data_IF_629958107317
#
_entry.id   IF_629958107317
#
_cell.length_a   1.000
_cell.length_b   1.000
_cell.length_c   1.000
_cell.angle_alpha   90.00
_cell.angle_beta   90.00
_cell.angle_gamma   90.00
#
_symmetry.space_group_name_H-M   'P 1'
#
loop_
_entity.id
_entity.type
_entity.pdbx_description
1 polymer ?
#
# COMPACT_ATOMS: atom_id res chain seq x y z
N UNK A 1 70.92 25.38 -16.74
CA UNK A 1 69.73 25.71 -15.82
C UNK A 1 68.53 26.11 -16.37
N UNK A 2 68.70 27.00 -17.59
CA UNK A 2 67.43 27.91 -18.26
C UNK A 2 66.16 26.87 -18.25
N UNK A 3 66.75 25.13 -18.84
CA UNK A 3 65.45 24.47 -19.62
C UNK A 3 64.75 23.93 -18.69
N UNK A 4 65.26 23.43 -17.50
CA UNK A 4 64.62 22.71 -16.19
C UNK A 4 63.40 23.64 -15.78
N UNK A 5 63.77 25.68 -15.55
CA UNK A 5 63.36 26.42 -14.84
C UNK A 5 61.68 26.48 -15.82
N UNK A 6 61.80 26.34 -17.25
CA UNK A 6 61.25 26.58 -17.95
C UNK A 6 59.95 25.48 -17.69
N UNK A 7 60.26 24.55 -18.75
CA UNK A 7 59.69 23.07 -18.10
C UNK A 7 58.31 22.96 -16.82
N UNK A 8 59.26 23.32 -15.84
CA UNK A 8 58.09 23.28 -14.51
C UNK A 8 57.25 24.35 -14.38
N UNK A 9 57.41 25.84 -14.84
CA UNK A 9 56.84 26.72 -15.10
C UNK A 9 55.00 26.69 -16.27
N UNK A 10 55.63 25.58 -16.95
CA UNK A 10 54.95 25.11 -18.18
C UNK A 10 53.88 23.62 -17.10
N UNK A 11 54.49 22.73 -16.25
CA UNK A 11 53.52 22.17 -16.11
C UNK A 11 52.77 22.75 -14.81
N UNK A 12 53.35 23.64 -13.83
CA UNK A 12 52.38 24.35 -12.78
C UNK A 12 51.36 25.60 -13.67
N UNK A 13 51.67 25.76 -14.52
CA UNK A 13 50.35 26.54 -15.66
C UNK A 13 49.70 25.36 -15.63
N UNK A 14 49.82 24.21 -16.60
CA UNK A 14 48.84 23.62 -16.88
C UNK A 14 47.89 22.55 -15.98
N UNK A 15 49.10 22.52 -14.59
CA UNK A 15 47.90 22.12 -13.68
C UNK A 15 46.72 22.87 -12.76
N UNK A 16 46.86 24.32 -13.21
CA UNK A 16 46.36 25.29 -13.02
C UNK A 16 45.19 25.41 -14.04
N UNK A 17 45.44 25.16 -15.12
CA UNK A 17 44.22 25.28 -15.87
C UNK A 17 43.56 24.08 -16.09
N UNK A 18 43.92 22.50 -15.82
CA UNK A 18 42.82 21.79 -15.59
C UNK A 18 41.78 22.66 -14.82
N UNK A 19 40.20 22.85 -15.56
CA UNK A 19 39.36 22.67 -14.90
C UNK A 19 39.12 21.90 -14.11
N UNK A 20 39.12 21.93 -12.49
CA UNK A 20 38.60 21.03 -11.83
C UNK A 20 37.03 20.87 -12.06
N UNK A 21 36.69 19.96 -12.74
CA UNK A 21 35.59 19.37 -13.28
C UNK A 21 35.66 18.94 -11.72
N UNK A 22 34.46 19.79 -11.23
CA UNK A 22 33.51 19.89 -10.49
C UNK A 22 32.31 18.83 -11.05
N UNK A 23 32.49 17.20 -11.34
CA UNK A 23 31.62 16.88 -11.76
C UNK A 23 30.40 16.77 -10.02
N UNK A 24 30.01 17.76 -10.62
CA UNK A 24 27.91 18.09 -9.76
C UNK A 24 27.55 16.33 -10.06
N UNK A 25 28.37 15.27 -9.65
CA UNK A 25 27.48 13.97 -9.19
C UNK A 25 26.37 14.76 -8.56
N UNK A 26 25.56 13.59 -8.82
CA UNK A 26 24.05 13.90 -8.59
C UNK A 26 23.63 13.83 -6.71
N UNK A 27 24.41 14.57 -5.84
CA UNK A 27 24.37 14.58 -4.37
C UNK A 27 23.58 15.06 -3.86
N UNK A 28 22.42 15.61 -4.56
CA UNK A 28 21.31 15.60 -4.27
C UNK A 28 20.31 14.79 -4.34
N UNK A 29 19.99 13.34 -5.12
CA UNK A 29 19.16 13.02 -5.21
C UNK A 29 19.66 11.62 -4.27
N UNK A 30 20.83 11.53 -3.39
CA UNK A 30 21.51 10.41 -2.35
C UNK A 30 20.89 10.99 -1.24
N UNK A 31 21.15 12.39 -1.19
CA UNK A 31 20.51 13.03 0.11
C UNK A 31 18.92 13.02 0.28
N UNK A 32 18.25 12.71 -0.38
CA UNK A 32 16.80 12.00 -0.40
C UNK A 32 16.42 10.85 0.00
N UNK A 33 17.05 9.51 -0.06
CA UNK A 33 16.69 8.49 0.17
C UNK A 33 17.46 8.38 1.81
N UNK A 34 16.25 7.60 1.93
CA UNK A 34 16.44 7.73 4.10
C UNK A 34 15.89 6.02 3.88
N UNK A 35 16.68 5.34 4.89
CA UNK A 35 16.31 4.25 5.39
C UNK A 35 15.16 4.41 6.63
N UNK A 36 14.24 3.11 7.17
CA UNK A 36 13.42 3.08 8.24
C UNK A 36 13.35 1.51 8.68
N UNK A 37 14.20 0.83 9.29
CA UNK A 37 14.13 -0.57 9.47
C UNK A 37 14.77 -1.23 8.12
N UNK A 38 13.99 -2.05 7.91
CA UNK A 38 14.10 -2.93 6.49
C UNK A 38 13.43 -2.14 5.52
N UNK A 39 13.26 -0.64 5.37
CA UNK A 39 12.69 -0.28 4.59
C UNK A 39 13.29 1.03 3.65
N UNK A 40 13.53 0.96 2.64
CA UNK A 40 14.21 2.02 1.87
C UNK A 40 12.81 2.96 0.93
N UNK A 41 13.02 4.44 2.14
CA UNK A 41 12.09 5.58 1.08
C UNK A 41 12.84 6.43 0.13
N UNK A 42 12.35 6.47 -0.98
CA UNK A 42 12.45 7.07 -1.91
C UNK A 42 11.12 7.66 -2.75
N UNK A 43 11.49 8.70 -3.11
CA UNK A 43 10.46 9.47 -4.16
C UNK A 43 9.62 8.40 -4.77
N UNK A 44 8.15 8.36 -4.52
CA UNK A 44 7.67 9.45 -4.11
C UNK A 44 7.50 9.80 -2.38
N UNK A 45 7.32 8.76 -2.21
CA UNK A 45 7.65 8.96 -0.37
C UNK A 45 8.20 9.79 0.44
N UNK A 46 7.86 10.51 1.46
CA UNK A 46 8.90 10.92 2.15
C UNK A 46 8.75 10.42 3.93
N UNK A 47 10.06 11.03 4.66
CA UNK A 47 9.65 10.79 5.99
C UNK A 47 9.30 12.62 6.35
N UNK A 48 8.45 12.32 7.61
CA UNK A 48 8.07 13.37 8.24
C UNK A 48 9.02 14.46 8.27
N UNK A 49 10.11 13.94 8.86
CA UNK A 49 11.53 14.68 9.40
C UNK A 49 12.32 15.20 7.48
N UNK A 50 12.13 14.17 6.37
CA UNK A 50 12.76 15.08 5.59
C UNK A 50 12.75 16.60 4.62
N UNK A 51 14.05 16.93 4.21
CA UNK A 51 13.85 18.41 4.07
C UNK A 51 12.55 18.62 2.79
N UNK A 52 12.34 19.77 2.69
CA UNK A 52 10.99 20.03 1.81
C UNK A 52 11.41 19.34 -0.01
N UNK A 53 12.41 19.92 -0.19
CA UNK A 53 12.74 19.56 -1.77
C UNK A 53 12.55 17.73 -1.47
N UNK A 54 12.58 16.80 -0.84
CA UNK A 54 12.51 15.76 -0.85
C UNK A 54 11.18 14.64 -0.93
N UNK A 55 10.90 13.91 -1.99
CA UNK A 55 9.32 13.13 -2.34
C UNK A 55 8.81 13.97 -1.95
N UNK A 56 7.22 14.05 -2.04
CA UNK A 56 5.70 14.54 -1.93
C UNK A 56 4.85 14.39 -0.66
N UNK A 57 4.61 15.54 -0.66
CA UNK A 57 4.34 16.14 0.79
C UNK A 57 2.71 15.35 0.98
N UNK A 58 1.73 14.69 -0.38
CA UNK A 58 0.66 13.74 -0.46
C UNK A 58 1.41 12.60 0.18
N UNK A 59 2.48 11.77 0.45
CA UNK A 59 2.73 10.19 0.69
C UNK A 59 4.13 10.48 1.51
N UNK A 60 3.64 11.39 2.68
CA UNK A 60 4.05 11.27 3.99
C UNK A 60 4.21 9.98 4.88
N UNK A 61 5.22 9.33 5.17
CA UNK A 61 5.29 8.08 6.20
C UNK A 61 6.31 9.13 7.50
N UNK A 62 6.10 8.27 8.13
CA UNK A 62 6.56 8.31 9.84
C UNK A 62 7.38 7.09 10.24
N UNK A 63 8.76 7.09 11.20
CA UNK A 63 9.48 6.23 11.34
C UNK A 63 9.23 6.34 12.83
N UNK A 64 8.95 5.55 13.55
CA UNK A 64 8.63 5.51 15.07
C UNK A 64 9.88 4.66 15.13
N UNK A 65 9.41 4.12 16.68
CA UNK A 65 10.25 3.72 17.79
C UNK A 65 10.36 2.06 17.13
N UNK A 66 11.76 1.70 17.76
CA UNK A 66 12.08 -0.02 17.11
C UNK A 66 12.17 0.13 15.45
N UNK A 67 12.44 1.42 14.90
CA UNK A 67 12.42 1.88 13.29
C UNK A 67 11.78 1.39 12.45
N UNK A 68 10.36 1.27 13.07
CA UNK A 68 8.81 0.79 12.56
C UNK A 68 8.23 1.98 11.83
N UNK A 69 8.35 1.53 10.58
CA UNK A 69 7.74 2.42 9.05
C UNK A 69 6.03 2.61 9.23
N UNK A 70 5.68 3.50 9.75
CA UNK A 70 3.72 3.56 9.64
C UNK A 70 3.53 4.82 8.91
N UNK A 71 2.20 3.90 8.20
CA UNK A 71 1.40 4.97 7.13
C UNK A 71 0.30 5.73 8.34
N UNK A 72 -0.07 7.35 8.39
CA UNK A 72 -1.26 7.87 9.35
C UNK A 72 -2.06 8.32 7.80
N UNK A 73 -3.00 7.78 7.92
CA UNK A 73 -4.30 7.77 6.65
C UNK A 73 -5.51 8.76 7.32
N UNK A 74 -5.15 9.37 7.30
CA UNK A 74 -6.27 10.56 7.95
C UNK A 74 -7.03 10.49 8.81
N UNK A 75 -8.43 10.13 8.97
CA UNK A 75 -9.05 9.82 9.98
C UNK A 75 -9.39 8.43 10.27
N UNK A 76 -8.81 7.78 9.57
CA UNK A 76 -9.12 5.83 9.41
C UNK A 76 -7.74 5.62 10.03
N UNK A 77 -6.64 5.74 10.31
CA UNK A 77 -6.31 5.41 11.63
C UNK A 77 -4.32 5.02 11.34
N UNK A 78 -4.22 4.17 11.94
CA UNK A 78 -2.54 3.97 12.06
C UNK A 78 -2.47 2.45 11.14
N UNK A 79 -1.16 2.61 10.62
CA UNK A 79 -1.03 1.51 9.96
C UNK A 79 0.38 1.27 9.41
N UNK A 80 1.01 -0.31 9.35
CA UNK A 80 2.30 -0.77 9.62
C UNK A 80 2.45 -0.63 8.00
N UNK A 81 3.78 -0.32 7.43
CA UNK A 81 3.51 -0.61 6.29
C UNK A 81 4.57 -1.75 6.03
N UNK A 82 4.22 -3.09 5.45
CA UNK A 82 4.68 -4.04 5.31
C UNK A 82 5.69 -4.20 4.66
N UNK A 83 5.40 -3.54 3.01
CA UNK A 83 6.05 -3.27 2.36
C UNK A 83 5.82 -2.19 1.07
N UNK A 84 6.60 -1.30 0.56
CA UNK A 84 7.19 -0.58 -0.60
C UNK A 84 7.60 -1.25 -2.07
N UNK A 85 6.44 -0.93 -2.83
CA UNK A 85 6.88 -1.24 -4.62
C UNK A 85 7.02 -0.52 -5.02
N UNK A 86 8.25 -0.55 -5.76
CA UNK A 86 8.56 1.18 -6.43
C UNK A 86 8.35 1.00 -8.22
N UNK A 87 8.23 -0.59 -8.33
CA UNK A 87 8.10 -1.41 -9.41
C UNK A 87 6.94 -1.04 -9.61
N UNK A 88 6.11 -1.60 -8.98
CA UNK A 88 4.39 -1.52 -9.28
C UNK A 88 3.39 -0.94 -8.91
N UNK A 89 4.24 0.28 -8.06
CA UNK A 89 3.36 1.17 -7.70
C UNK A 89 2.25 0.90 -6.31
N UNK A 90 2.98 -0.01 -5.53
CA UNK A 90 2.06 -0.41 -4.71
C UNK A 90 2.70 -0.62 -3.24
N UNK A 91 1.78 -0.19 -2.03
CA UNK A 91 1.92 0.21 -0.87
C UNK A 91 0.97 -0.99 0.06
N UNK A 92 2.05 -1.93 1.07
CA UNK A 92 1.07 -2.70 1.47
C UNK A 92 1.31 -2.80 3.09
N UNK A 93 -0.19 -2.32 3.23
CA UNK A 93 -0.23 -2.07 4.97
C UNK A 93 -0.94 -2.77 5.82
N UNK A 94 -0.83 -3.07 6.96
CA UNK A 94 -1.20 -3.75 7.92
C UNK A 94 -1.68 -2.72 9.18
N UNK A 95 -3.24 -2.91 9.41
CA UNK A 95 -4.09 -2.38 10.76
C UNK A 95 -3.23 -2.49 11.94
N UNK A 96 -2.49 -1.62 12.45
CA UNK A 96 -1.98 -1.70 14.03
C UNK A 96 -3.02 -2.23 14.68
N UNK A 97 -4.07 -2.47 14.90
CA UNK A 97 -4.50 -3.52 15.44
C UNK A 97 -4.94 -4.55 15.56
N UNK A 98 -4.58 -4.95 13.97
CA UNK A 98 -4.92 -6.53 14.03
C UNK A 98 -3.45 -7.23 14.47
N UNK A 99 -2.46 -6.17 14.93
CA UNK A 99 -1.12 -6.90 15.94
C UNK A 99 -0.80 -7.11 17.03
N UNK A 100 -2.21 -6.40 17.88
CA UNK A 100 -2.51 -6.51 19.15
C UNK A 100 -1.32 -8.06 20.28
N UNK A 101 -0.71 -7.29 20.96
CA UNK A 101 0.38 -8.12 21.33
C UNK A 101 -0.38 -9.16 22.40
N UNK A 102 0.49 -10.44 22.09
CA UNK A 102 0.41 -11.58 22.64
C UNK A 102 -0.77 -12.34 23.98
N UNK A 103 -2.01 -11.85 23.55
CA UNK A 103 -3.18 -11.83 24.42
C UNK A 103 -4.36 -11.28 23.31
N UNK A 104 -4.62 -11.49 21.97
CA UNK A 104 -5.45 -11.74 21.09
C UNK A 104 -6.75 -11.22 21.31
N UNK A 105 -6.78 -9.77 21.88
CA UNK A 105 -8.12 -9.46 21.61
C UNK A 105 -8.63 -8.39 20.68
N UNK A 106 -8.57 -8.83 19.52
CA UNK A 106 -9.11 -8.23 18.87
C UNK A 106 -9.95 -6.69 18.71
N UNK A 107 -9.43 -5.67 18.78
CA UNK A 107 -10.17 -4.88 18.71
C UNK A 107 -11.25 -4.21 17.93
N UNK A 108 -12.18 -3.87 18.37
CA UNK A 108 -13.54 -3.79 17.13
C UNK A 108 -13.58 -2.75 16.33
N UNK A 109 -12.53 -2.30 15.66
CA UNK A 109 -12.13 -1.23 14.40
C UNK A 109 -12.30 -2.06 13.14
N UNK A 110 -13.16 -3.00 12.70
CA UNK A 110 -13.32 -3.74 11.94
C UNK A 110 -13.30 -2.60 10.36
N UNK A 111 -11.72 -2.82 9.85
CA UNK A 111 -11.49 -2.11 8.38
C UNK A 111 -12.21 -2.55 7.29
N UNK A 112 -13.50 -2.30 7.01
CA UNK A 112 -14.45 -3.28 5.88
C UNK A 112 -13.82 -1.75 4.00
N UNK A 113 -14.48 -2.25 2.80
CA UNK A 113 -14.36 -1.74 1.96
C UNK A 113 -15.29 -0.42 2.01
N UNK A 114 -15.97 -0.17 2.91
CA UNK A 114 -16.97 1.22 3.28
C UNK A 114 -16.18 2.37 3.52
N UNK A 115 -15.16 2.16 4.31
CA UNK A 115 -13.84 3.14 4.71
C UNK A 115 -13.96 3.78 3.36
N UNK A 116 -13.39 3.33 2.33
CA UNK A 116 -12.75 3.56 1.43
C UNK A 116 -13.44 3.94 0.58
N UNK A 117 -14.88 4.33 0.53
CA UNK A 117 -16.27 4.52 -0.42
C UNK A 117 -16.76 5.85 -0.67
N UNK A 118 -15.84 6.53 -0.77
CA UNK A 118 -16.20 7.61 -1.79
C UNK A 118 -16.53 9.07 -1.55
N UNK A 119 -17.32 9.80 0.07
CA UNK A 119 -17.62 11.35 0.54
C UNK A 119 -16.45 11.83 1.44
N UNK A 120 -15.45 11.10 2.05
CA UNK A 120 -15.14 11.63 3.46
C UNK A 120 -13.53 11.68 3.16
N UNK A 121 -12.80 10.89 2.00
CA UNK A 121 -11.29 10.87 2.27
C UNK A 121 -10.84 11.22 0.99
N UNK A 122 -9.66 11.78 0.65
CA UNK A 122 -8.76 12.10 -0.92
C UNK A 122 -8.71 10.48 -1.34
N UNK A 123 -9.35 9.94 -1.70
CA UNK A 123 -9.09 8.62 -2.42
C UNK A 123 -7.97 8.43 -3.75
N UNK A 124 -7.68 9.80 -4.23
CA UNK A 124 -6.73 10.46 -5.27
C UNK A 124 -5.23 10.32 -4.73
N UNK A 125 -5.44 9.92 -3.53
CA UNK A 125 -3.34 10.06 -3.36
C UNK A 125 -2.93 8.60 -3.57
N UNK A 126 -3.39 7.63 -2.46
CA UNK A 126 -3.82 6.43 -2.58
C UNK A 126 -4.78 6.00 -2.73
N UNK A 127 -5.20 5.32 -4.18
CA UNK A 127 -6.17 5.07 -4.80
C UNK A 127 -6.15 3.26 -4.35
N UNK A 128 -7.21 2.76 -3.58
CA UNK A 128 -7.44 1.05 -3.57
C UNK A 128 -7.81 0.73 -5.00
N UNK A 129 -8.19 1.26 -6.08
CA UNK A 129 -8.89 0.67 -7.28
C UNK A 129 -7.92 1.54 -8.73
N UNK A 130 -7.51 0.45 -8.94
CA UNK A 130 -6.31 1.21 -10.41
C UNK A 130 -6.92 1.20 -11.65
N UNK A 131 -7.36 1.89 -12.31
CA UNK A 131 -7.52 2.19 -13.37
C UNK A 131 -7.36 1.26 -14.89
N UNK A 132 -7.83 -0.31 -14.74
CA UNK A 132 -7.36 -1.15 -16.45
C UNK A 132 -8.21 -0.69 -17.61
N UNK A 133 -8.66 -1.56 -18.22
CA UNK A 133 -9.93 -1.08 -19.48
C UNK A 133 -11.29 -2.39 -18.19
N UNK A 134 -10.63 -2.44 -17.03
CA UNK A 134 -11.82 -2.85 -16.13
C UNK A 134 -11.05 -2.23 -14.57
N UNK A 135 -12.26 -1.54 -13.61
CA UNK A 135 -11.22 -1.26 -12.40
C UNK A 135 -11.69 -2.52 -11.93
N UNK A 136 -10.15 -2.47 -11.39
CA UNK A 136 -9.18 -3.42 -10.29
C UNK A 136 -8.82 -3.17 -8.79
N UNK A 137 -9.76 -3.80 -8.02
CA UNK A 137 -9.92 -3.65 -6.44
C UNK A 137 -8.12 -4.05 -6.38
N UNK A 138 -7.53 -3.07 -5.69
CA UNK A 138 -6.19 -4.33 -5.12
C UNK A 138 -6.39 -5.12 -3.78
N UNK A 139 -7.40 -5.25 -3.10
CA UNK A 139 -7.74 -5.82 -1.70
C UNK A 139 -9.18 -6.34 -1.75
N UNK A 140 -9.60 -7.00 -1.00
CA UNK A 140 -11.04 -7.56 -0.65
C UNK A 140 -11.19 -7.41 1.42
N UNK A 141 -12.26 -7.38 1.44
CA UNK A 141 -12.76 -7.41 2.51
C UNK A 141 -12.89 -9.21 2.43
N UNK A 142 -12.35 -9.32 3.54
CA UNK A 142 -12.36 -10.85 4.49
C UNK A 142 -13.57 -10.51 5.62
N UNK A 143 -14.58 -11.04 5.73
CA UNK A 143 -15.22 -10.89 7.02
C UNK A 143 -15.24 -12.83 7.42
N UNK A 144 -15.23 -12.51 9.24
CA UNK A 144 -15.44 -13.38 9.40
C UNK A 144 -17.30 -13.73 9.93
N UNK A 145 -17.21 -14.53 10.19
CA UNK A 145 -19.29 -14.63 10.35
C UNK A 145 -19.31 -16.05 10.71
N UNK A 146 -20.12 -15.77 12.26
CA UNK A 146 -20.51 -16.46 13.06
C UNK A 146 -21.89 -16.86 12.66
N UNK A 147 -22.38 -18.29 13.08
CA UNK A 147 -23.94 -18.60 12.88
C UNK A 147 -24.15 -19.81 14.17
N UNK A 148 -25.36 -19.29 15.00
CA UNK A 148 -25.93 -19.86 15.66
C UNK A 148 -25.75 -21.57 15.20
N UNK A 149 -25.74 -22.25 14.06
CA UNK A 149 -25.64 -23.60 13.27
C UNK A 149 -24.93 -23.80 12.68
N UNK A 150 -24.56 -25.15 12.25
CA UNK A 150 -23.03 -25.12 11.11
C UNK A 150 -24.30 -25.29 9.80
N UNK A 151 -24.18 -24.45 8.89
CA UNK A 151 -24.96 -24.43 7.63
C UNK A 151 -24.39 -24.65 6.75
N UNK A 152 -25.10 -26.39 5.91
CA UNK A 152 -24.97 -27.45 5.18
C UNK A 152 -23.96 -26.64 3.83
N UNK A 153 -25.11 -26.03 3.48
CA UNK A 153 -25.21 -25.49 2.16
C UNK A 153 -24.07 -23.99 1.81
N UNK A 154 -23.55 -24.08 2.78
CA UNK A 154 -22.92 -22.28 2.57
C UNK A 154 -21.74 -22.20 1.71
N UNK A 155 -21.35 -21.90 0.43
CA UNK A 155 -20.04 -21.17 -0.40
C UNK A 155 -19.32 -20.40 0.11
N UNK A 156 -19.26 -19.71 1.79
CA UNK A 156 -18.25 -19.48 2.75
C UNK A 156 -17.51 -20.69 3.67
N UNK A 157 -16.03 -20.30 3.66
CA UNK A 157 -15.27 -21.23 4.06
C UNK A 157 -15.36 -21.05 5.13
N UNK A 158 -15.65 -22.69 6.02
CA UNK A 158 -16.10 -23.05 7.10
C UNK A 158 -14.75 -23.63 7.29
N UNK A 159 -14.46 -22.91 9.33
CA UNK A 159 -13.34 -23.10 9.88
C UNK A 159 -14.03 -23.58 11.19
N UNK A 160 -12.46 -23.82 12.14
CA UNK A 160 -12.79 -24.41 13.48
C UNK A 160 -12.44 -22.86 14.42
N UNK A 161 -13.36 -22.54 14.98
CA UNK A 161 -13.15 -20.94 15.63
C UNK A 161 -11.70 -21.41 16.50
N UNK A 162 -11.62 -22.72 17.25
CA UNK A 162 -9.68 -22.07 17.81
C UNK A 162 -8.83 -22.03 16.95
N UNK A 163 -9.30 -21.86 15.49
CA UNK A 163 -8.01 -21.86 14.43
C UNK A 163 -7.56 -19.98 14.73
N UNK A 164 -8.84 -19.19 14.93
CA UNK A 164 -8.89 -17.92 15.06
C UNK A 164 -8.21 -17.06 16.78
N UNK A 165 -8.35 -18.45 17.44
CA UNK A 165 -8.10 -17.87 19.14
C UNK A 165 -9.47 -17.41 19.65
N UNK A 166 -10.50 -16.58 19.05
CA UNK A 166 -11.37 -15.96 19.47
C UNK A 166 -12.24 -16.32 20.46
N UNK A 167 -12.27 -17.83 20.63
CA UNK A 167 -13.18 -18.16 21.89
C UNK A 167 -12.99 -19.38 22.00
N UNK A 168 -12.58 -19.46 24.00
CA UNK A 168 -12.22 -21.02 24.37
C UNK A 168 -14.37 -21.51 24.03
N UNK A 169 -14.84 -21.55 22.99
CA UNK A 169 -15.91 -22.01 22.63
C UNK A 169 -16.15 -23.30 22.95
N UNK A 170 -16.22 -23.95 24.24
CA UNK A 170 -16.62 -25.50 23.93
C UNK A 170 -18.43 -26.18 23.18
N UNK A 171 -18.75 -24.74 22.46
CA UNK A 171 -19.92 -24.72 21.85
C UNK A 171 -19.68 -25.88 20.65
N UNK A 172 -20.05 -27.17 20.87
CA UNK A 172 -19.96 -27.87 19.59
C UNK A 172 -20.77 -27.88 18.55
N UNK A 173 -21.78 -26.38 18.45
CA UNK A 173 -23.08 -26.45 17.73
C UNK A 173 -22.61 -24.92 16.69
N UNK A 174 -22.06 -24.05 16.87
CA UNK A 174 -21.92 -22.67 15.71
C UNK A 174 -21.23 -22.79 14.60
N UNK A 175 -21.62 -22.28 13.88
CA UNK A 175 -21.14 -22.27 12.47
C UNK A 175 -19.80 -21.18 12.48
N UNK A 176 -18.77 -20.90 11.94
CA UNK A 176 -17.67 -20.56 11.73
C UNK A 176 -17.02 -20.09 10.41
N UNK A 177 -16.98 -18.99 9.67
CA UNK A 177 -17.09 -18.98 8.06
C UNK A 177 -16.34 -17.80 7.85
N UNK A 178 -15.86 -17.95 6.55
CA UNK A 178 -15.12 -16.51 6.26
C UNK A 178 -15.43 -16.57 4.96
N UNK A 179 -16.07 -15.29 4.84
CA UNK A 179 -16.73 -15.22 3.01
C UNK A 179 -15.59 -13.31 2.63
N UNK A 180 -15.71 -13.43 1.54
CA UNK A 180 -14.53 -13.04 0.43
C UNK A 180 -15.83 -11.82 0.12
N UNK A 181 -15.45 -10.43 -0.38
CA UNK A 181 -15.79 -9.53 -1.26
C UNK A 181 -17.27 -8.77 -0.40
N UNK A 182 -17.59 -8.42 -1.81
CA UNK A 182 -18.95 -7.29 -1.69
C UNK A 182 -20.52 -7.73 -1.78
N UNK A 183 -20.56 -9.06 -2.05
CA UNK A 183 -21.92 -9.81 -2.23
C UNK A 183 -22.32 -9.74 -0.72
N UNK A 184 -23.89 -10.34 -0.22
CA UNK A 184 -24.48 -10.40 0.72
C UNK A 184 -24.32 -11.71 1.24
N UNK A 185 -24.36 -12.11 3.02
CA UNK A 185 -24.53 -13.19 3.37
C UNK A 185 -25.30 -14.52 2.90
N UNK A 186 -26.25 -13.83 2.78
CA UNK A 186 -27.22 -14.09 1.49
C UNK A 186 -26.30 -15.25 0.68
N UNK A 187 -25.95 -14.74 0.04
CA UNK A 187 -25.77 -15.26 -1.13
C UNK A 187 -24.47 -15.84 -1.30
N UNK A 188 -23.99 -16.30 0.31
CA UNK A 188 -23.14 -17.35 0.69
C UNK A 188 -23.44 -18.36 1.38
N UNK A 189 -24.81 -17.90 1.22
CA UNK A 189 -25.98 -19.39 2.02
C UNK A 189 -26.32 -18.80 3.91
N UNK A 190 -25.47 -18.18 4.22
CA UNK A 190 -25.51 -17.09 5.73
C UNK A 190 -26.50 -16.58 5.91
N UNK A 191 -27.77 -16.98 6.24
CA UNK A 191 -29.32 -16.78 6.55
C UNK A 191 -29.06 -16.20 7.73
N UNK A 192 -30.69 -16.14 8.14
CA UNK A 192 -31.06 -15.51 9.44
C UNK A 192 -30.63 -15.97 11.12
N UNK A 193 -29.66 -15.06 11.48
CA UNK A 193 -29.05 -15.12 13.01
C UNK A 193 -27.08 -15.35 12.77
N UNK A 194 -26.59 -15.38 11.18
CA UNK A 194 -25.58 -15.10 11.05
C UNK A 194 -25.02 -13.91 11.67
N UNK A 195 -24.07 -13.76 12.32
CA UNK A 195 -23.25 -12.11 12.64
C UNK A 195 -21.67 -12.22 11.80
N UNK A 196 -21.84 -10.74 11.63
CA UNK A 196 -20.32 -10.84 11.11
C UNK A 196 -19.55 -9.82 12.68
N UNK A 197 -18.82 -10.87 12.80
CA UNK A 197 -17.53 -10.60 14.27
C UNK A 197 -16.43 -9.73 13.99
N UNK A 198 -15.87 -9.90 12.62
CA UNK A 198 -14.95 -9.05 12.70
C UNK A 198 -14.19 -8.72 10.97
N UNK A 199 -14.13 -8.04 9.94
CA UNK A 199 -13.66 -7.78 9.04
C UNK A 199 -12.02 -7.36 8.82
N UNK A 200 -11.44 -7.57 7.95
CA UNK A 200 -9.89 -7.76 7.62
C UNK A 200 -10.15 -7.53 5.83
N UNK A 201 -9.07 -6.06 5.96
CA UNK A 201 -8.53 -5.98 4.54
C UNK A 201 -7.61 -7.15 3.93
N UNK A 202 -7.41 -7.82 2.48
CA UNK A 202 -6.46 -8.63 2.52
C UNK A 202 -6.42 -8.46 1.02
N UNK A 203 -4.98 -8.02 0.87
CA UNK A 203 -4.47 -8.23 -0.77
C UNK A 203 -3.89 -9.43 -1.48
N UNK A 204 -4.33 -10.54 -0.34
CA UNK A 204 -3.62 -12.26 -0.76
C UNK A 204 -4.18 -12.57 -1.98
N UNK A 205 -3.89 -14.06 -2.63
CA UNK A 205 -4.10 -13.62 -4.00
C UNK A 205 -4.66 -15.03 -3.92
N UNK A 206 -6.25 -14.94 -3.66
CA UNK A 206 -7.26 -15.88 -3.57
C UNK A 206 -7.69 -16.46 -4.89
N UNK A 207 -7.23 -17.53 -5.57
CA UNK A 207 -8.03 -18.00 -6.45
C UNK A 207 -8.92 -18.85 -6.38
N UNK A 208 -10.15 -18.53 -6.37
CA UNK A 208 -11.31 -18.95 -6.14
C UNK A 208 -11.58 -20.62 -7.58
N UNK A 209 -10.24 -21.68 -6.71
CA UNK A 209 -10.61 -23.13 -7.26
C UNK A 209 -9.90 -24.01 -6.25
N UNK A 210 -10.62 -24.87 -4.99
CA UNK A 210 -10.03 -26.51 -5.45
C UNK A 210 -9.05 -26.59 -4.27
N UNK A 211 -8.47 -26.07 -3.54
CA UNK A 211 -7.49 -26.41 -2.22
C UNK A 211 -8.34 -25.93 -1.30
N UNK A 212 -8.21 -27.17 0.00
CA UNK A 212 -8.88 -27.06 1.19
C UNK A 212 -7.73 -25.83 1.79
N UNK A 213 -8.62 -25.14 2.21
CA UNK A 213 -8.46 -23.83 2.92
C UNK A 213 -7.92 -24.08 4.52
N UNK A 214 -6.70 -24.33 4.60
CA UNK A 214 -6.52 -24.53 6.26
C UNK A 214 -6.24 -23.24 7.23
N UNK A 215 -6.68 -23.80 8.45
CA UNK A 215 -6.10 -22.45 9.55
C UNK A 215 -5.03 -21.82 9.26
N UNK A 216 -4.00 -22.09 8.64
CA UNK A 216 -2.50 -21.75 8.52
C UNK A 216 -2.55 -21.01 7.90
N UNK A 217 -3.42 -20.94 6.21
CA UNK A 217 -4.04 -20.30 5.30
C UNK A 217 -4.39 -18.66 5.50
N UNK A 218 -6.00 -19.24 6.54
CA UNK A 218 -6.84 -17.84 7.11
C UNK A 218 -6.19 -17.16 7.76
N UNK A 219 -4.89 -17.78 8.56
CA UNK A 219 -3.95 -17.07 9.50
C UNK A 219 -3.17 -15.60 8.81
N UNK A 220 -2.49 -16.61 7.49
CA UNK A 220 -1.29 -15.65 6.37
C UNK A 220 -2.58 -14.91 5.76
N UNK A 221 -3.42 -14.85 5.51
CA UNK A 221 -4.57 -14.01 4.74
C UNK A 221 -4.44 -13.01 5.48
N UNK A 222 -5.04 -13.37 6.71
CA UNK A 222 -5.21 -11.89 7.71
C UNK A 222 -4.41 -11.13 7.97
N UNK A 223 -3.25 -12.06 8.28
CA UNK A 223 -1.56 -10.99 8.35
C UNK A 223 -1.20 -10.58 7.37
N UNK A 224 -1.78 -11.07 5.57
CA UNK A 224 -0.73 -9.85 5.14
C UNK A 224 -0.83 -8.80 4.72
N UNK A 225 -1.70 -7.88 5.10
CA UNK A 225 -2.30 -6.76 4.66
C UNK A 225 -3.41 -6.36 3.54
N UNK A 226 -3.00 -5.38 3.26
CA UNK A 226 -4.12 -5.14 1.89
C UNK A 226 -2.83 -4.06 1.62
N UNK A 227 -2.74 -3.51 0.14
CA UNK A 227 -2.47 -2.86 -1.10
C UNK A 227 -3.31 -1.64 -1.30
N UNK A 228 -2.57 -0.68 -1.34
CA UNK A 228 -3.17 0.92 -2.04
C UNK A 228 -1.73 0.86 -2.86
N UNK A 229 -2.41 1.56 -4.37
CA UNK A 229 -1.63 2.00 -5.45
C UNK A 229 -1.39 3.55 -4.87
N UNK A 230 0.18 3.96 -5.19
CA UNK A 230 0.43 5.54 -5.71
C UNK A 230 0.88 5.72 -6.89
N UNK A 231 0.43 4.93 -7.69
CA UNK A 231 0.57 5.76 -9.40
C UNK A 231 -0.16 7.03 -9.18
N UNK A 232 -0.97 7.62 -8.42
CA UNK A 232 -1.24 8.97 -9.16
C UNK A 232 -0.04 10.30 -8.12
N UNK A 233 1.13 9.77 -7.64
CA UNK A 233 2.15 10.48 -7.60
C UNK A 233 2.73 10.60 -8.80
N UNK A 234 2.36 10.54 -9.74
CA UNK A 234 2.79 10.27 -11.61
C UNK A 234 2.22 11.59 -12.56
N UNK A 235 0.78 12.02 -11.40
CA UNK A 235 0.04 13.17 -11.90
C UNK A 235 0.62 14.62 -10.33
N UNK A 236 0.07 15.52 -11.09
CA UNK A 236 -0.21 16.52 -10.03
C UNK A 236 -1.02 16.63 -8.95
N UNK A 237 -0.82 17.39 -7.70
CA UNK A 237 -1.62 17.58 -6.33
C UNK A 237 -3.21 17.83 -7.55
N UNK A 238 -3.97 17.31 -7.22
CA UNK A 238 -5.68 17.27 -7.67
C UNK A 238 -6.27 16.74 -8.64
N UNK A 239 -5.05 15.72 -9.80
CA UNK A 239 -5.05 15.12 -10.65
C UNK A 239 -4.74 13.27 -10.36
N UNK A 240 -5.83 12.47 -11.40
CA UNK A 240 -5.07 11.40 -10.92
C UNK A 240 -4.94 10.41 -12.44
N UNK A 241 -4.24 9.37 -12.09
CA UNK A 241 -3.42 8.41 -13.48
C UNK A 241 -4.73 7.97 -13.90
N UNK A 242 -5.33 8.10 -15.47
CA UNK A 242 -5.72 6.91 -16.15
C UNK A 242 -5.08 6.47 -17.40
N UNK A 243 -4.56 5.29 -16.30
CA UNK A 243 -3.81 4.33 -17.39
C UNK A 243 -4.03 2.67 -16.96
N UNK A 244 -4.27 1.53 -17.64
CA UNK A 244 -3.78 0.35 -18.16
C UNK A 244 -3.84 0.17 -19.54
N UNK A 245 -3.15 0.24 -20.56
CA UNK A 245 -3.19 -0.51 -21.82
C UNK A 245 -2.16 -1.92 -21.43
N UNK A 246 -2.15 -2.81 -22.11
CA UNK A 246 -1.55 -4.16 -21.98
C UNK A 246 0.19 -4.04 -21.81
N UNK A 247 0.37 -2.80 -22.18
CA UNK A 247 1.78 -2.97 -22.58
C UNK A 247 2.40 -1.86 -21.75
N UNK A 248 1.82 -1.37 -20.88
CA UNK A 248 2.12 -0.61 -19.85
C UNK A 248 2.45 1.07 -20.57
N UNK A 249 1.85 1.32 -21.50
CA UNK A 249 1.84 2.51 -22.21
C UNK A 249 0.93 3.30 -22.44
N UNK A 250 0.24 4.52 -21.93
CA UNK A 250 -0.20 5.52 -22.06
C UNK A 250 -0.46 6.58 -20.78
N UNK A 251 0.49 7.41 -20.44
CA UNK A 251 0.78 8.11 -19.30
C UNK A 251 0.05 9.39 -19.50
N UNK A 252 -1.92 9.43 -19.57
CA UNK A 252 -2.56 10.40 -18.88
C UNK A 252 -2.57 10.95 -17.75
N UNK A 253 -2.64 11.68 -17.21
CA UNK A 253 -3.86 12.40 -16.12
C UNK A 253 -4.74 12.97 -16.52
N UNK A 254 -5.70 13.00 -15.54
CA UNK A 254 -7.03 13.22 -15.70
C UNK A 254 -7.75 14.13 -14.33
N UNK A 255 -8.13 14.95 -14.49
CA UNK A 255 -9.17 15.77 -13.52
C UNK A 255 -10.80 15.96 -13.81
N UNK A 256 -11.29 15.54 -12.66
CA UNK A 256 -12.96 15.80 -13.06
C UNK A 256 -13.26 17.56 -12.82
N UNK A 257 -13.47 18.32 -13.45
CA UNK A 257 -13.80 19.67 -13.22
C UNK A 257 -15.33 19.50 -12.49
N UNK A 258 -15.89 20.95 -12.53
CA UNK A 258 -17.00 21.15 -11.49
C UNK A 258 -18.01 20.95 -12.54
N UNK A 259 -18.55 20.63 -13.62
CA UNK A 259 -19.15 20.32 -14.14
C UNK A 259 -19.06 19.18 -15.08
N UNK A 260 -18.09 17.99 -13.86
CA UNK A 260 -18.14 16.86 -14.34
C UNK A 260 -17.55 16.85 -16.07
N UNK A 261 -16.96 17.82 -16.42
CA UNK A 261 -16.42 18.11 -17.55
C UNK A 261 -14.82 16.87 -17.04
N UNK A 262 -14.05 16.45 -17.89
CA UNK A 262 -12.91 15.43 -17.96
C UNK A 262 -12.02 16.46 -18.81
N UNK A 263 -10.85 16.86 -17.97
CA UNK A 263 -9.41 17.65 -18.28
C UNK A 263 -8.30 16.13 -18.55
N UNK A 264 -7.72 16.00 -19.71
CA UNK A 264 -5.88 15.40 -19.88
C UNK A 264 -5.52 16.25 -19.60
N UNK A 265 -4.08 15.90 -19.62
CA UNK A 265 -2.57 15.60 -19.49
C UNK A 265 -1.42 15.00 -19.61
N UNK A 266 -0.74 15.17 -20.00
CA UNK A 266 0.66 13.71 -19.99
C UNK A 266 0.76 13.72 -18.59
N UNK A 267 1.25 12.86 -18.16
CA UNK A 267 2.11 12.65 -16.91
C UNK A 267 2.95 13.39 -16.74
N UNK A 268 3.51 13.63 -16.03
CA UNK A 268 4.61 13.92 -15.17
C UNK A 268 5.90 13.26 -15.67
N UNK A 269 6.95 13.82 -16.64
CA UNK A 269 7.99 13.10 -16.93
C UNK A 269 8.43 12.82 -15.06
N UNK A 270 8.58 11.90 -13.75
CA UNK A 270 9.49 12.04 -12.96
C UNK A 270 10.93 11.18 -13.52
N UNK A 271 11.87 12.23 -12.85
CA UNK A 271 12.90 11.85 -13.42
C UNK A 271 13.36 10.69 -13.77
N UNK A 272 14.43 10.60 -15.12
CA UNK A 272 14.76 9.35 -15.72
C UNK A 272 15.66 8.60 -14.72
N UNK A 273 15.35 7.40 -14.52
CA UNK A 273 15.80 5.92 -14.45
C UNK A 273 16.57 6.10 -12.85
N UNK A 274 16.41 4.53 -12.64
CA UNK A 274 17.04 3.74 -11.65
C UNK A 274 18.50 3.77 -11.99
#
# INVERSE_FOLDING_TARGET
MSFFATLNLVVVVLLLILPYNNVHGDEQQESCSKRCGVHNISHPFRLKDSPENCGDNRYILSCEDNDQLILYYGSFGKYYVQSINYNNFTIRLLDFNNLGHSNYSLQPHPLGLYNFTSTTINPRVLPYTVFDDYNIDLFNSMLYVTCPKHVQYSSGIYFDAACMNISNSYEQQKGNYIVFGDRSLLEFGLGDGCRIELMFLTSWPFEHGGNNIFCTDIRRMMFYGFELSWLNSLCKHGWYSEILDYNNQRRGCARLGPTKAKYKQPCCTGPPNI
#
